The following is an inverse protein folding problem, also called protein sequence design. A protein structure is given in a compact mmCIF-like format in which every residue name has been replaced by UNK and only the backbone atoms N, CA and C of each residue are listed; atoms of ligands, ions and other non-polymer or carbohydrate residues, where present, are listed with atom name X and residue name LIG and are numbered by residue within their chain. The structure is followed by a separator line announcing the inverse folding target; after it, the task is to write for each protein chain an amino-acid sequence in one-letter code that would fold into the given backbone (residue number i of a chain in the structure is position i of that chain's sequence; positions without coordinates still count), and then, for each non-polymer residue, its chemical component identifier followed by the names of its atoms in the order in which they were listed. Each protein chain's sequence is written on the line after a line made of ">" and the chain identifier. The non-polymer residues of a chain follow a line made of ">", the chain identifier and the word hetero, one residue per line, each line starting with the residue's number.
data_IF_945221756542
#
_entry.id   IF_945221756542
#
_cell.length_a   1.000
_cell.length_b   1.000
_cell.length_c   1.000
_cell.angle_alpha   90.00
_cell.angle_beta   90.00
_cell.angle_gamma   90.00
#
_symmetry.space_group_name_H-M   'P 1'
#
loop_
_entity.id
_entity.type
_entity.pdbx_description
1 polymer ?
#
# COMPACT_ATOMS: atom_id res chain seq x y z
N UNK A 1 -29.52 9.49 -24.91
CA UNK A 1 -28.91 10.35 -23.54
C UNK A 1 -27.48 9.30 -23.24
N UNK A 2 -26.61 10.19 -23.08
CA UNK A 2 -25.24 9.97 -23.29
C UNK A 2 -24.45 10.00 -21.79
N UNK A 3 -24.10 8.68 -21.09
CA UNK A 3 -23.68 8.65 -19.93
C UNK A 3 -22.40 8.87 -19.81
N UNK A 4 -22.24 10.31 -19.27
CA UNK A 4 -20.57 10.50 -19.01
C UNK A 4 -20.21 10.10 -17.69
N UNK A 5 -19.79 9.20 -18.19
CA UNK A 5 -18.81 8.34 -16.88
C UNK A 5 -17.97 8.99 -15.96
N UNK A 6 -18.44 9.97 -15.19
CA UNK A 6 -17.76 11.16 -14.31
C UNK A 6 -16.36 10.06 -13.58
N UNK A 7 -15.12 9.84 -14.16
CA UNK A 7 -14.10 9.29 -13.21
C UNK A 7 -13.78 10.86 -11.66
N UNK A 8 -14.83 10.22 -11.21
CA UNK A 8 -14.59 11.08 -9.68
C UNK A 8 -14.02 9.99 -9.05
N UNK A 9 -12.49 10.05 -9.34
CA UNK A 9 -11.29 9.92 -8.57
C UNK A 9 -11.56 10.10 -6.77
N UNK A 10 -12.02 9.12 -5.94
CA UNK A 10 -12.27 9.32 -4.49
C UNK A 10 -10.79 10.04 -3.92
N UNK A 11 -10.88 10.66 -2.73
CA UNK A 11 -9.83 10.75 -2.25
C UNK A 11 -9.31 9.95 -1.73
N UNK A 12 -10.02 8.92 -1.45
CA UNK A 12 -9.19 7.46 -0.78
C UNK A 12 -8.42 6.96 -2.04
N UNK A 13 -9.02 7.14 -3.62
CA UNK A 13 -7.83 6.91 -4.37
C UNK A 13 -6.87 7.53 -4.70
N UNK A 14 -6.99 8.58 -4.54
CA UNK A 14 -6.06 9.55 -4.71
C UNK A 14 -4.92 9.41 -3.65
N UNK A 15 -5.31 9.34 -1.90
CA UNK A 15 -4.40 8.89 -1.14
C UNK A 15 -3.60 7.45 -1.49
N UNK A 16 -4.21 6.65 -1.52
CA UNK A 16 -3.72 5.23 -2.17
C UNK A 16 -2.65 5.43 -3.58
N UNK A 17 -3.24 6.28 -4.07
CA UNK A 17 -1.80 6.11 -5.07
C UNK A 17 -0.91 7.36 -5.11
N UNK A 18 -0.66 8.17 -4.20
CA UNK A 18 -0.03 9.14 -3.93
C UNK A 18 0.95 8.18 -2.71
N UNK A 19 0.50 7.32 -2.45
CA UNK A 19 1.42 6.25 -1.13
C UNK A 19 2.18 5.44 -2.29
N UNK A 20 1.44 4.49 -2.83
CA UNK A 20 2.17 3.67 -4.03
C UNK A 20 3.16 3.98 -4.54
N UNK A 21 3.10 5.68 -5.10
CA UNK A 21 3.90 6.46 -6.04
C UNK A 21 5.34 6.70 -4.97
N UNK A 22 5.34 6.95 -4.13
CA UNK A 22 6.22 6.92 -2.88
C UNK A 22 6.84 5.84 -2.73
N UNK A 23 6.49 4.45 -2.44
CA UNK A 23 7.09 3.30 -2.48
C UNK A 23 7.93 2.66 -3.63
N UNK A 24 6.91 3.00 -4.80
CA UNK A 24 8.11 2.85 -5.97
C UNK A 24 9.07 3.64 -5.94
N UNK A 25 9.25 4.63 -5.42
CA UNK A 25 10.27 5.57 -5.59
C UNK A 25 11.40 5.71 -4.57
N UNK A 26 11.17 4.25 -3.80
CA UNK A 26 11.69 3.67 -2.69
C UNK A 26 11.35 4.29 -1.03
N UNK A 27 10.45 4.92 -1.28
CA UNK A 27 10.30 5.46 0.14
C UNK A 27 9.98 4.48 1.16
N UNK A 28 10.59 4.00 1.95
CA UNK A 28 10.35 3.28 3.40
C UNK A 28 10.22 3.59 4.40
N UNK A 29 10.55 4.97 4.91
CA UNK A 29 9.61 5.76 6.64
C UNK A 29 8.73 5.68 6.12
N UNK A 30 7.56 4.81 7.42
CA UNK A 30 6.03 5.37 7.06
C UNK A 30 5.71 6.64 7.02
N UNK A 31 6.11 7.69 8.94
CA UNK A 31 5.84 8.90 8.88
C UNK A 31 6.30 9.65 7.82
N UNK A 32 7.48 9.86 7.05
CA UNK A 32 7.62 10.43 5.75
C UNK A 32 6.74 10.29 4.50
N UNK A 33 6.48 9.34 4.19
CA UNK A 33 5.42 9.07 3.53
C UNK A 33 4.34 9.32 3.91
N UNK A 34 3.59 9.72 4.91
CA UNK A 34 2.32 10.38 5.32
C UNK A 34 2.72 11.87 5.45
N UNK A 35 3.79 12.50 5.37
CA UNK A 35 3.90 13.84 6.03
C UNK A 35 3.60 14.15 4.14
N UNK A 36 4.85 13.49 3.59
CA UNK A 36 4.64 13.42 2.02
C UNK A 36 2.95 13.82 0.91
N UNK A 37 2.20 12.65 1.38
CA UNK A 37 0.89 12.50 1.28
C UNK A 37 0.39 13.66 1.96
N UNK A 38 0.80 14.64 2.98
CA UNK A 38 -0.46 15.38 3.45
C UNK A 38 -0.12 16.76 3.25
N UNK A 39 1.36 17.18 2.70
CA UNK A 39 1.91 18.15 2.50
C UNK A 39 1.14 18.20 0.07
N UNK A 40 1.72 17.07 0.21
CA UNK A 40 1.29 17.14 -1.46
C UNK A 40 -0.64 17.41 -2.22
N UNK A 41 -1.14 16.43 -1.04
CA UNK A 41 -2.98 16.29 -1.04
C UNK A 41 -3.92 17.39 0.09
N UNK A 42 -2.66 17.96 0.72
CA UNK A 42 -3.30 19.26 1.51
C UNK A 42 -4.73 17.99 2.80
N UNK A 43 -4.55 16.92 2.60
CA UNK A 43 -5.16 16.08 3.53
C UNK A 43 -5.14 15.67 5.21
N UNK A 44 -5.89 15.63 5.99
CA UNK A 44 -5.33 15.08 7.19
C UNK A 44 -4.62 14.24 7.14
N UNK A 45 -3.57 14.44 8.48
CA UNK A 45 -3.13 12.94 8.76
C UNK A 45 -3.93 11.77 9.14
N UNK A 46 -4.49 12.01 9.90
CA UNK A 46 -5.80 10.68 10.22
C UNK A 46 -6.15 10.32 8.99
N UNK A 47 -6.86 10.89 8.55
CA UNK A 47 -7.13 10.55 7.03
C UNK A 47 -6.43 9.31 6.09
N UNK A 48 -5.07 9.59 5.95
CA UNK A 48 -4.08 9.69 5.38
C UNK A 48 -3.82 7.86 5.89
N UNK A 49 -3.39 8.13 7.49
CA UNK A 49 -3.39 6.77 8.21
C UNK A 49 -4.77 5.83 8.40
N UNK A 50 -5.98 6.41 8.33
CA UNK A 50 -6.63 5.53 7.97
C UNK A 50 -6.61 4.47 6.43
N UNK A 51 -6.53 5.80 5.54
CA UNK A 51 -6.14 4.78 3.68
C UNK A 51 -5.52 4.09 3.54
N UNK A 52 -4.31 4.34 4.55
CA UNK A 52 -2.66 3.34 4.48
C UNK A 52 -3.05 2.55 4.95
N UNK A 53 -3.50 2.21 5.74
CA UNK A 53 -4.50 1.09 6.57
C UNK A 53 -5.24 0.10 5.82
N UNK A 54 -6.33 0.57 5.25
CA UNK A 54 -7.22 -0.21 3.94
C UNK A 54 -6.42 -0.91 2.59
N UNK A 55 -5.53 0.23 2.17
CA UNK A 55 -4.14 0.01 1.54
C UNK A 55 -3.66 -1.05 1.76
N UNK A 56 -3.42 -1.31 3.56
CA UNK A 56 -2.62 -2.23 3.67
C UNK A 56 -3.43 -3.77 3.41
N UNK A 57 -4.40 -3.67 4.27
CA UNK A 57 -5.41 -4.81 4.11
C UNK A 57 -5.74 -5.31 2.91
N UNK A 58 -5.82 -4.28 1.82
CA UNK A 58 -6.00 -4.85 0.35
C UNK A 58 -4.98 -5.56 -0.49
N UNK A 59 -3.90 -4.82 -0.05
CA UNK A 59 -2.74 -5.57 -0.31
C UNK A 59 -1.84 -7.17 0.12
N UNK A 60 -2.19 -7.04 1.35
CA UNK A 60 -2.72 -8.29 2.09
C UNK A 60 -3.55 -9.47 1.60
N UNK A 61 -4.60 -9.10 1.48
CA UNK A 61 -5.73 -9.63 0.52
C UNK A 61 -5.15 -10.20 -1.03
N UNK A 62 -4.86 -9.66 -1.29
CA UNK A 62 -4.69 -9.96 -2.72
C UNK A 62 -3.14 -10.85 -2.86
N UNK A 63 -2.10 -10.56 -2.13
CA UNK A 63 -1.29 -11.41 -1.63
C UNK A 63 -1.79 -12.97 -1.05
N UNK A 64 -2.58 -12.79 -0.21
CA UNK A 64 -3.05 -14.32 0.54
C UNK A 64 -3.60 -14.98 -1.07
N UNK A 65 -4.62 -13.80 -1.74
CA UNK A 65 -4.99 -14.66 -2.90
C UNK A 65 -4.01 -15.83 -4.35
N UNK A 66 -2.87 -14.72 -4.30
CA UNK A 66 -2.00 -15.38 -5.14
C UNK A 66 -1.03 -16.16 -4.57
N UNK A 67 -0.81 -16.29 -3.13
CA UNK A 67 -0.07 -17.61 -2.80
C UNK A 67 -1.06 -18.74 -2.30
N UNK A 68 -2.67 -18.38 -2.32
CA UNK A 68 -3.46 -19.95 -2.48
C UNK A 68 -3.10 -21.19 -3.38
N UNK A 69 -2.67 -20.63 -4.66
CA UNK A 69 -2.12 -21.55 -5.60
C UNK A 69 -0.48 -22.10 -5.38
N UNK A 70 0.14 -21.36 -4.83
CA UNK A 70 1.83 -21.99 -4.32
C UNK A 70 1.72 -22.68 -3.06
N UNK A 71 1.88 -24.07 -3.05
CA UNK A 71 2.16 -24.69 -2.35
C UNK A 71 2.74 -24.72 -1.61
N UNK A 72 2.69 -24.65 -0.10
CA UNK A 72 3.66 -23.83 1.34
C UNK A 72 5.00 -24.38 1.17
N UNK A 73 5.71 -24.66 0.23
CA UNK A 73 7.18 -25.39 0.47
C UNK A 73 7.97 -24.38 -0.24
N UNK A 74 7.92 -22.83 -1.03
CA UNK A 74 8.45 -22.40 -1.56
C UNK A 74 8.65 -21.53 -0.46
N UNK A 75 8.82 -20.59 0.69
CA UNK A 75 8.37 -19.45 1.06
C UNK A 75 8.98 -19.52 2.50
N UNK A 76 10.06 -20.64 2.92
CA UNK A 76 11.01 -21.21 3.92
C UNK A 76 12.35 -20.62 3.83
N UNK A 77 12.98 -20.66 2.58
CA UNK A 77 13.83 -20.52 2.18
C UNK A 77 14.77 -18.94 2.31
N UNK A 78 13.71 -18.40 2.98
CA UNK A 78 15.02 -16.96 3.58
C UNK A 78 15.19 -16.57 5.06
N UNK A 79 15.05 -17.97 5.79
CA UNK A 79 15.63 -17.65 7.06
C UNK A 79 16.36 -18.83 7.78
N UNK A 80 17.62 -18.78 7.31
CA UNK A 80 18.26 -19.62 8.07
C UNK A 80 20.24 -19.08 7.53
N UNK A 81 20.08 -17.85 8.21
CA UNK A 81 21.39 -17.37 8.64
C UNK A 81 21.50 -16.33 9.15
N UNK A 82 22.10 -16.20 10.44
CA UNK A 82 23.29 -16.78 11.52
C UNK A 82 22.60 -16.13 12.75
N UNK A 83 22.84 -17.29 14.07
CA UNK A 83 24.78 -17.20 14.46
C UNK A 83 24.31 -18.19 15.80
N UNK A 84 25.63 -19.13 15.54
CA UNK A 84 26.08 -19.76 16.98
C UNK A 84 27.60 -19.87 16.50
N UNK A 85 27.82 -19.22 17.47
CA UNK A 85 28.97 -19.39 18.29
C UNK A 85 29.55 -18.27 18.93
#
# INVERSE_FOLDING_TARGET
>A
MKLKFVNRTTQSTSIKQAINELLDKGFTDKQDIYSKVVEELGVPRPTVRRVARDLRNELLQKIKILQSEVPEMEIAQGKTTQSAD
#
